data_IF_185525483653
#
_entry.id   IF_185525483653
#
_cell.length_a   1.000
_cell.length_b   1.000
_cell.length_c   1.000
_cell.angle_alpha   90.00
_cell.angle_beta   90.00
_cell.angle_gamma   90.00
#
_symmetry.space_group_name_H-M   'P 1'
#
loop_
_entity.id
_entity.type
_entity.pdbx_description
1 polymer ?
#
# COMPACT_ATOMS: atom_id res chain seq x y z
N UNK A 1 1.72 -19.37 21.93
CA UNK A 1 0.76 -18.63 22.44
C UNK A 1 0.90 -17.64 21.23
N UNK A 2 -0.90 -17.98 20.81
CA UNK A 2 -1.12 -16.53 20.05
C UNK A 2 -1.34 -15.24 20.65
N UNK A 3 -0.59 -13.83 20.25
CA UNK A 3 -0.99 -12.88 21.11
C UNK A 3 -2.42 -12.30 20.21
N UNK A 4 -3.22 -12.48 20.83
CA UNK A 4 -4.67 -11.37 20.72
C UNK A 4 -4.24 -10.83 20.01
N UNK A 5 -4.51 -10.45 17.94
CA UNK A 5 -4.80 -9.36 17.83
C UNK A 5 -5.82 -8.00 18.24
N UNK A 6 -5.11 -7.29 18.57
CA UNK A 6 -6.14 -5.91 18.88
C UNK A 6 -7.16 -5.38 18.43
N UNK A 7 -8.39 -5.29 18.43
CA UNK A 7 -9.24 -4.21 17.57
C UNK A 7 -8.71 -3.22 17.07
N UNK A 8 -8.64 -2.64 15.85
CA UNK A 8 -8.82 -1.53 15.58
C UNK A 8 -8.90 -0.02 16.34
N UNK A 9 -10.26 0.02 17.55
CA UNK A 9 -10.18 1.23 18.23
C UNK A 9 -8.79 0.66 19.20
N UNK A 10 -8.79 -0.36 19.81
CA UNK A 10 -7.89 -0.84 21.02
C UNK A 10 -6.80 0.08 20.22
N UNK A 11 -6.44 -0.78 19.32
CA UNK A 11 -4.67 -0.07 18.66
C UNK A 11 -5.51 1.54 18.56
N UNK A 12 -6.17 2.17 18.17
CA UNK A 12 -6.15 3.58 18.24
C UNK A 12 -6.31 4.12 19.86
N UNK A 13 -6.48 3.52 20.53
CA UNK A 13 -7.17 4.45 21.77
C UNK A 13 -5.37 4.00 22.45
N UNK A 14 -4.65 3.16 22.32
CA UNK A 14 -3.23 2.35 22.76
C UNK A 14 -2.31 3.80 22.02
N UNK A 15 -2.14 4.27 20.28
CA UNK A 15 -1.48 4.99 19.85
C UNK A 15 -2.36 6.27 19.75
N UNK A 16 -2.76 6.50 20.91
CA UNK A 16 -3.59 8.26 20.71
C UNK A 16 -3.03 9.23 20.46
N UNK A 17 -1.78 9.04 20.75
CA UNK A 17 -0.55 10.31 20.90
C UNK A 17 0.41 10.09 19.57
N UNK A 18 0.21 9.23 18.92
CA UNK A 18 0.77 8.47 17.36
C UNK A 18 0.17 9.54 16.05
N UNK A 19 0.80 10.66 15.74
CA UNK A 19 0.92 11.99 14.60
C UNK A 19 0.16 11.05 13.68
N UNK A 20 0.42 9.95 12.93
CA UNK A 20 0.23 9.32 11.66
C UNK A 20 -1.38 8.89 11.91
N UNK A 21 -1.57 8.36 13.02
CA UNK A 21 -3.05 7.88 13.64
C UNK A 21 -3.95 9.28 14.03
N UNK A 22 -3.53 10.65 14.83
CA UNK A 22 -4.28 11.46 14.33
C UNK A 22 -4.69 12.08 13.04
N UNK A 23 -3.29 12.62 12.67
CA UNK A 23 -3.93 13.20 10.91
C UNK A 23 -4.74 12.06 10.15
N UNK A 24 -4.92 10.68 10.01
CA UNK A 24 -5.60 10.22 9.21
C UNK A 24 -6.76 10.08 9.62
N UNK A 25 -7.06 10.03 11.70
CA UNK A 25 -8.41 10.01 11.91
C UNK A 25 -9.17 11.40 11.72
N UNK A 26 -8.22 12.27 12.01
CA UNK A 26 -9.10 13.71 11.61
C UNK A 26 -9.65 13.97 10.30
N UNK A 27 -9.12 13.37 9.48
CA UNK A 27 -8.71 14.09 7.87
C UNK A 27 -9.83 12.77 6.97
N UNK A 28 -9.58 11.74 7.77
CA UNK A 28 -10.43 10.38 6.85
C UNK A 28 -10.77 9.56 8.03
N UNK A 29 -11.50 10.27 8.55
CA UNK A 29 -12.12 9.16 9.94
C UNK A 29 -12.82 7.70 9.40
N UNK A 30 -12.97 8.02 8.22
CA UNK A 30 -13.86 6.31 7.68
C UNK A 30 -12.73 5.25 6.54
N UNK A 31 -11.86 5.84 6.00
CA UNK A 31 -10.87 5.30 5.44
C UNK A 31 -9.89 4.59 6.08
N UNK A 32 -9.70 4.27 7.16
CA UNK A 32 -9.30 3.46 7.86
C UNK A 32 -9.96 1.85 8.45
N UNK A 33 -9.76 0.86 7.56
CA UNK A 33 -11.07 -0.21 7.72
C UNK A 33 -10.71 -1.07 8.66
N UNK A 34 -9.18 -0.70 9.18
CA UNK A 34 -8.29 -1.87 10.17
C UNK A 34 -7.16 -1.24 10.52
N UNK A 35 -6.58 -1.56 11.59
CA UNK A 35 -5.28 -1.21 12.22
C UNK A 35 -4.44 -2.44 13.11
N UNK A 36 -3.47 -2.61 12.82
CA UNK A 36 -2.31 -3.40 13.13
C UNK A 36 -0.96 -2.68 14.34
N UNK A 37 -1.27 -2.69 15.62
CA UNK A 37 0.37 -2.32 15.70
C UNK A 37 1.41 -3.73 16.34
N UNK A 38 2.29 -3.96 16.05
CA UNK A 38 3.30 -5.29 16.27
C UNK A 38 4.68 -4.76 16.12
N UNK A 39 5.57 -4.86 16.91
CA UNK A 39 6.65 -4.83 16.84
C UNK A 39 7.33 -3.51 16.87
N UNK A 40 6.62 -2.53 17.02
CA UNK A 40 6.83 -1.83 17.09
C UNK A 40 6.53 -0.76 15.40
N UNK A 41 5.71 -1.67 15.02
CA UNK A 41 5.13 -1.10 13.54
C UNK A 41 3.57 -1.17 13.27
N UNK A 42 3.82 0.04 13.27
CA UNK A 42 1.95 0.40 12.74
C UNK A 42 1.41 0.60 11.63
N UNK A 43 0.56 -0.59 11.23
CA UNK A 43 0.03 -0.91 9.93
C UNK A 43 -1.55 -0.65 9.81
N UNK A 44 -2.15 0.12 8.87
CA UNK A 44 -3.17 0.68 8.99
C UNK A 44 -3.79 0.25 7.24
N UNK A 45 -4.61 -0.46 7.49
CA UNK A 45 -5.37 -0.65 6.29
C UNK A 45 -6.22 0.23 5.77
N UNK A 46 -6.05 0.17 4.72
CA UNK A 46 -6.82 1.66 3.90
C UNK A 46 -7.41 1.23 2.73
N UNK A 47 -9.19 2.01 2.77
CA UNK A 47 -10.46 1.87 1.46
C UNK A 47 -9.41 2.98 0.35
N UNK A 48 -9.26 1.47 -0.71
CA UNK A 48 -8.59 1.70 -1.92
C UNK A 48 -8.42 2.96 -2.53
N UNK A 49 -9.94 3.55 -2.60
CA UNK A 49 -10.24 5.00 -3.09
C UNK A 49 -9.67 6.09 -1.96
N UNK A 50 -9.02 5.77 -1.12
CA UNK A 50 -9.09 7.00 -0.20
C UNK A 50 -7.49 6.68 -0.16
N UNK A 51 -6.47 6.17 -0.94
CA UNK A 51 -4.83 5.77 -0.36
C UNK A 51 -4.36 7.36 -0.87
N UNK A 52 -4.60 7.72 -1.68
CA UNK A 52 -3.80 9.10 -2.51
C UNK A 52 -4.13 10.55 -1.55
N UNK A 53 -5.21 10.40 -0.91
CA UNK A 53 -5.50 11.74 0.32
C UNK A 53 -5.19 10.99 1.55
N UNK A 54 -4.99 9.95 1.99
CA UNK A 54 -4.05 9.65 3.04
C UNK A 54 -2.90 9.94 3.33
N UNK A 55 -2.07 9.66 2.21
CA UNK A 55 -0.81 9.84 1.70
C UNK A 55 -0.58 10.93 1.69
N UNK A 56 -1.19 12.43 1.35
CA UNK A 56 -0.95 13.71 0.81
C UNK A 56 -1.20 13.71 2.54
N UNK A 57 -2.09 13.50 3.12
CA UNK A 57 -2.40 13.72 4.84
C UNK A 57 -1.23 13.71 5.32
N UNK A 58 -0.79 12.69 5.50
CA UNK A 58 0.73 12.04 6.20
C UNK A 58 1.48 12.71 5.90
N UNK A 59 2.12 12.88 4.45
CA UNK A 59 2.70 14.09 3.88
C UNK A 59 3.08 15.41 4.60
N UNK A 60 1.94 15.77 4.82
CA UNK A 60 1.76 17.45 5.37
C UNK A 60 2.05 16.87 6.85
N UNK A 61 1.74 15.58 7.54
CA UNK A 61 1.83 15.46 8.80
C UNK A 61 3.50 15.28 9.28
N UNK A 62 4.14 15.33 8.19
CA UNK A 62 5.40 15.00 8.32
C UNK A 62 6.15 13.94 8.07
N UNK A 63 5.51 12.68 7.81
CA UNK A 63 6.01 11.38 6.90
C UNK A 63 6.37 11.83 5.20
N UNK A 64 7.68 12.09 5.45
CA UNK A 64 8.38 12.91 4.21
C UNK A 64 9.15 11.91 3.11
N UNK A 65 8.96 11.02 3.66
CA UNK A 65 9.79 9.51 2.62
C UNK A 65 9.25 8.36 2.58
N UNK A 66 9.20 7.85 1.36
CA UNK A 66 8.33 6.76 1.13
C UNK A 66 9.23 5.94 0.69
N UNK A 67 9.37 5.00 1.25
CA UNK A 67 10.59 3.93 1.22
C UNK A 67 9.91 2.85 0.35
N UNK A 68 9.20 2.24 -0.18
CA UNK A 68 8.60 1.74 -0.92
C UNK A 68 7.09 1.32 -1.27
N UNK A 69 6.97 0.90 -1.95
CA UNK A 69 5.19 0.41 -2.44
C UNK A 69 5.44 -1.34 -3.54
N UNK A 70 5.10 -2.29 -2.59
CA UNK A 70 5.31 -3.71 -3.23
C UNK A 70 3.42 -3.84 -3.13
N UNK A 71 3.75 -5.45 -3.24
CA UNK A 71 2.31 -5.78 -3.81
C UNK A 71 2.28 -7.18 -3.00
N UNK A 72 1.31 -7.86 -2.39
CA UNK A 72 1.42 -9.16 -1.99
C UNK A 72 0.23 -10.21 -2.69
N UNK A 73 -0.10 -11.09 -3.63
CA UNK A 73 -0.63 -11.83 -4.01
C UNK A 73 -1.18 -12.83 -3.07
N UNK A 74 -2.15 -12.85 -2.64
CA UNK A 74 -2.98 -13.86 -1.83
C UNK A 74 -3.66 -14.75 -2.32
N UNK A 75 -3.60 -14.76 -3.71
CA UNK A 75 -4.35 -16.03 -4.39
C UNK A 75 -4.04 -17.60 -3.61
N UNK A 76 -5.32 -18.28 -3.52
CA UNK A 76 -6.61 -17.76 -4.30
C UNK A 76 -7.75 -17.12 -3.31
N UNK A 77 -7.19 -16.70 -2.50
CA UNK A 77 -8.22 -15.34 -1.56
C UNK A 77 -8.59 -14.26 -2.43
N UNK A 78 -9.94 -14.01 -1.72
CA UNK A 78 -10.42 -12.42 -1.95
C UNK A 78 -10.58 -11.54 -1.03
N UNK A 79 -10.18 -10.51 -0.78
CA UNK A 79 -9.85 -9.65 -1.85
C UNK A 79 -8.11 -10.09 -2.01
N UNK A 80 -7.90 -10.33 -3.31
CA UNK A 80 -6.68 -10.89 -3.91
C UNK A 80 -5.62 -10.07 -3.47
N UNK A 81 -5.07 -8.81 -3.68
CA UNK A 81 -3.96 -8.27 -4.03
C UNK A 81 -3.55 -7.13 -2.81
N UNK A 82 -2.91 -7.26 -1.91
CA UNK A 82 -2.67 -6.27 -1.02
C UNK A 82 -1.19 -5.36 -1.69
N UNK A 83 -1.81 -4.08 -2.10
CA UNK A 83 -0.78 -2.82 -2.24
C UNK A 83 0.04 -2.37 -0.60
N UNK A 84 1.12 -2.50 -0.76
CA UNK A 84 1.57 -1.84 0.69
C UNK A 84 2.28 -0.88 0.49
N UNK A 85 2.23 0.16 1.41
CA UNK A 85 3.29 1.64 1.25
C UNK A 85 3.90 1.34 2.15
N UNK A 86 5.18 1.86 2.74
CA UNK A 86 6.28 2.00 3.82
C UNK A 86 6.39 3.63 3.25
N UNK A 87 5.92 4.39 4.29
CA UNK A 87 6.27 5.76 4.32
C UNK A 87 6.97 5.89 6.05
N UNK A 88 7.99 6.75 5.87
CA UNK A 88 8.79 7.14 6.83
C UNK A 88 8.80 8.78 7.46
N UNK A 89 8.77 9.23 8.71
CA UNK A 89 9.28 10.48 8.97
C UNK A 89 10.74 10.58 10.01
N UNK A 90 11.58 10.65 8.72
CA UNK A 90 12.94 11.19 9.51
C UNK A 90 12.85 12.03 10.87
N UNK A 91 11.85 13.09 10.59
CA UNK A 91 11.79 14.38 12.37
C UNK A 91 11.46 12.86 13.03
N UNK A 92 10.57 12.67 13.19
CA UNK A 92 9.60 11.57 14.06
C UNK A 92 10.12 10.55 14.65
N UNK A 93 10.87 9.66 13.20
CA UNK A 93 11.50 8.67 13.42
C UNK A 93 10.88 7.80 13.56
N UNK A 94 9.95 7.49 13.00
CA UNK A 94 8.66 6.79 12.91
C UNK A 94 8.41 6.13 11.96
N UNK A 95 7.71 4.95 11.15
CA UNK A 95 7.52 4.45 10.25
C UNK A 95 5.74 3.80 10.60
N UNK A 96 5.06 3.97 8.68
CA UNK A 96 3.76 3.64 9.19
C UNK A 96 4.04 3.11 7.74
N UNK A 97 3.11 1.36 8.10
CA UNK A 97 2.67 1.22 7.08
C UNK A 97 1.13 1.38 6.57
N UNK A 98 1.04 1.18 5.23
CA UNK A 98 -0.59 1.55 4.61
C UNK A 98 -0.67 -0.02 3.64
N UNK A 99 -1.86 -0.27 3.80
CA UNK A 99 -2.49 -1.89 3.04
C UNK A 99 -3.13 -1.29 2.62
N UNK A 100 -3.26 -1.75 1.19
CA UNK A 100 -4.87 -1.51 0.05
C UNK A 100 -5.04 -2.90 -0.20
N UNK A 101 -6.54 -3.59 -0.17
CA UNK A 101 -6.87 -4.58 -0.43
C UNK A 101 -7.60 -4.47 -1.75
N UNK A 102 -7.24 -4.86 -2.95
CA UNK A 102 -8.04 -5.04 -3.99
C UNK A 102 -8.58 -6.12 -4.49
N UNK A 103 -9.06 -6.76 -5.50
CA UNK A 103 -10.30 -7.71 -5.90
C UNK A 103 -9.48 -8.32 -7.00
N UNK A 104 -9.24 -9.37 -7.56
CA UNK A 104 -8.44 -9.78 -8.46
C UNK A 104 -8.90 -9.49 -9.79
N UNK A 105 -10.23 -8.98 -9.52
CA UNK A 105 -11.05 -8.82 -10.94
C UNK A 105 -11.25 -7.20 -11.42
N UNK A 106 -9.40 -6.67 -12.32
CA UNK A 106 -9.67 -5.44 -12.50
C UNK A 106 -8.70 -4.62 -11.57
N UNK A 107 -7.46 -4.88 -10.59
CA UNK A 107 -6.89 -4.47 -9.25
C UNK A 107 -6.21 -3.09 -9.96
N UNK A 108 -6.93 -2.00 -9.35
CA UNK A 108 -6.34 -0.77 -9.85
C UNK A 108 -6.56 -0.36 -8.71
N UNK A 109 -5.94 1.51 -8.29
CA UNK A 109 -5.36 1.66 -7.03
C UNK A 109 -5.18 2.98 -7.38
N UNK A 110 -5.15 4.83 -7.01
CA UNK A 110 -5.14 5.50 -7.30
C UNK A 110 -3.24 6.06 -7.64
N UNK A 111 -2.60 6.29 -8.17
CA UNK A 111 -1.20 6.44 -8.10
C UNK A 111 -0.88 7.54 -6.85
N UNK A 112 0.30 7.42 -6.73
CA UNK A 112 0.39 8.63 -5.02
C UNK A 112 1.81 9.15 -6.00
N UNK A 113 2.28 8.99 -7.28
CA UNK A 113 3.14 10.05 -7.88
C UNK A 113 2.73 11.44 -7.53
N UNK A 114 2.11 11.74 -7.52
CA UNK A 114 1.13 13.36 -6.73
C UNK A 114 2.06 13.76 -5.83
N UNK A 115 2.02 12.82 -4.64
CA UNK A 115 2.29 13.08 -3.42
C UNK A 115 3.92 13.00 -3.32
N UNK A 116 4.64 11.36 -3.17
CA UNK A 116 6.28 11.33 -3.81
C UNK A 116 6.33 10.83 -5.33
N UNK A 117 6.68 11.37 -5.97
CA UNK A 117 7.76 11.66 -7.25
C UNK A 117 8.90 10.33 -7.25
N UNK A 118 9.30 9.58 -6.59
CA UNK A 118 9.51 8.18 -6.12
C UNK A 118 9.17 7.06 -6.47
N UNK A 119 7.54 7.22 -5.69
CA UNK A 119 6.57 5.94 -6.32
C UNK A 119 6.43 5.91 -7.84
N UNK A 120 6.78 6.28 -8.97
CA UNK A 120 6.92 6.76 -9.98
C UNK A 120 7.65 4.85 -10.37
N UNK A 121 8.68 4.66 -9.76
CA UNK A 121 9.36 3.49 -10.02
C UNK A 121 8.86 2.20 -9.15
N UNK A 122 8.31 2.24 -8.38
CA UNK A 122 7.93 1.19 -7.56
C UNK A 122 6.36 0.68 -7.79
N UNK A 123 5.75 1.59 -8.29
CA UNK A 123 4.49 1.83 -8.78
C UNK A 123 4.09 0.83 -10.39
N UNK A 124 5.15 1.22 -10.96
CA UNK A 124 5.41 0.35 -12.24
C UNK A 124 6.49 -0.85 -11.99
N UNK A 125 7.03 -1.04 -11.21
CA UNK A 125 7.25 -2.40 -10.48
C UNK A 125 6.22 -3.53 -10.12
N UNK A 126 5.22 -2.86 -9.78
CA UNK A 126 4.02 -3.60 -9.08
C UNK A 126 3.02 -3.95 -10.09
N UNK A 127 2.74 -2.69 -11.11
CA UNK A 127 2.47 -2.96 -12.25
C UNK A 127 2.80 -4.19 -13.28
N UNK A 128 4.27 -3.66 -13.26
CA UNK A 128 4.82 -4.71 -13.91
C UNK A 128 5.08 -6.04 -13.74
N UNK A 129 5.22 -7.07 -12.41
CA UNK A 129 4.90 -7.94 -11.77
C UNK A 129 3.98 -8.43 -11.41
N UNK A 130 2.68 -7.44 -10.90
CA UNK A 130 2.00 -8.06 -11.02
C UNK A 130 0.29 -7.63 -11.49
N UNK A 131 0.38 -6.64 -12.17
CA UNK A 131 -0.94 -6.36 -13.11
C UNK A 131 -1.85 -5.59 -12.02
N UNK A 132 -1.07 -4.66 -11.16
CA UNK A 132 -2.04 -3.60 -10.45
C UNK A 132 -1.67 -2.30 -11.26
N UNK A 133 -3.14 -1.62 -11.96
CA UNK A 133 -3.22 -0.44 -12.84
C UNK A 133 -3.12 0.95 -11.23
N UNK A 134 -2.65 1.51 -11.87
CA UNK A 134 -2.04 2.84 -11.09
C UNK A 134 -2.83 4.22 -11.87
N UNK A 135 -3.99 4.57 -11.46
CA UNK A 135 -4.79 5.78 -11.79
C UNK A 135 -4.23 7.04 -11.76
N UNK A 136 -3.91 7.81 -12.75
CA UNK A 136 -2.92 8.87 -12.75
C UNK A 136 -1.42 8.75 -12.96
N UNK A 137 -1.37 7.38 -13.01
CA UNK A 137 0.39 7.49 -12.72
C UNK A 137 0.99 7.98 -14.54
N UNK A 138 2.04 8.69 -14.18
CA UNK A 138 2.36 9.45 -15.68
C UNK A 138 3.29 8.86 -16.54
N UNK A 139 3.53 7.79 -16.28
CA UNK A 139 3.91 6.91 -17.59
C UNK A 139 4.10 5.21 -16.87
N UNK A 140 2.88 4.58 -16.98
CA UNK A 140 3.12 3.15 -17.01
C UNK A 140 3.31 2.60 -18.00
N UNK A 141 4.80 2.14 -17.16
CA UNK A 141 5.31 1.27 -18.47
C UNK A 141 5.93 0.20 -17.52
N UNK A 142 6.43 -1.18 -18.53
CA UNK A 142 7.48 -2.34 -17.93
C UNK A 142 8.77 -1.63 -17.56
N UNK A 143 9.46 -2.25 -16.57
CA UNK A 143 10.52 -1.84 -16.08
C UNK A 143 11.49 -2.77 -15.50
N UNK A 144 10.79 -4.24 -14.79
CA UNK A 144 11.74 -5.93 -14.72
C UNK A 144 11.76 -6.32 -16.14
N UNK A 145 10.38 -6.28 -16.86
CA UNK A 145 10.60 -7.62 -17.95
C UNK A 145 10.40 -6.83 -18.88
N UNK A 146 10.91 -7.47 -20.11
CA UNK A 146 10.41 -6.86 -21.48
C UNK A 146 9.16 -5.75 -21.95
N UNK A 147 9.37 -5.18 -22.80
CA UNK A 147 7.89 -4.41 -23.35
C UNK A 147 7.48 -5.57 -24.03
N UNK A 148 7.65 -6.46 -24.23
CA UNK A 148 7.07 -8.08 -25.41
C UNK A 148 6.71 -8.95 -24.30
N UNK A 149 7.15 -8.58 -22.98
CA UNK A 149 6.72 -10.04 -22.10
C UNK A 149 5.23 -9.87 -21.60
N UNK A 150 4.72 -11.54 -21.52
CA UNK A 150 3.10 -11.38 -21.65
C UNK A 150 3.04 -11.91 -20.30
N UNK A 151 1.74 -11.28 -19.54
CA UNK A 151 1.30 -11.29 -18.46
C UNK A 151 2.00 -10.93 -17.35
N UNK A 152 2.12 -11.51 -15.94
CA UNK A 152 3.10 -10.51 -14.95
C UNK A 152 3.20 -11.67 -13.84
N UNK A 153 4.72 -12.19 -14.01
CA UNK A 153 5.30 -13.11 -13.72
C UNK A 153 5.29 -13.45 -11.83
N UNK A 154 4.30 -12.11 -11.12
CA UNK A 154 4.67 -12.41 -9.73
C UNK A 154 3.24 -13.03 -9.27
N UNK A 155 2.03 -13.15 -10.04
CA UNK A 155 1.37 -13.70 -9.61
C UNK A 155 1.36 -15.18 -9.75
N UNK A 156 0.44 -15.70 -8.36
CA UNK A 156 0.49 -17.49 -8.22
C UNK A 156 -0.04 -17.88 -9.39
N UNK A 157 -0.68 -17.32 -9.77
CA UNK A 157 -1.57 -18.35 -11.10
C UNK A 157 -0.98 -18.50 -12.78
N UNK A 158 0.40 -17.42 -12.51
CA UNK A 158 1.37 -17.23 -13.46
C UNK A 158 1.82 -18.71 -13.44
N UNK A 159 2.22 -19.31 -15.13
CA UNK A 159 2.62 -20.45 -15.17
C UNK A 159 4.26 -20.77 -14.95
N UNK A 160 4.66 -21.60 -14.25
CA UNK A 160 6.11 -21.24 -13.97
C UNK A 160 6.64 -21.57 -15.30
N UNK A 161 6.89 -21.98 -16.18
CA UNK A 161 7.43 -22.11 -17.96
C UNK A 161 7.06 -20.74 -18.28
N UNK A 162 6.30 -19.71 -18.15
CA UNK A 162 6.01 -18.87 -18.84
C UNK A 162 4.67 -19.20 -19.63
N UNK A 163 4.41 -18.39 -20.47
CA UNK A 163 3.43 -18.11 -22.02
C UNK A 163 4.46 -18.41 -22.78
N UNK A 164 3.97 -19.79 -23.88
CA UNK A 164 4.85 -20.05 -25.08
C UNK A 164 4.20 -20.11 -25.87
#
# INVERSE_FOLDING_TARGET
>A
MGEALLSKDAVFESLAQNVAIQAVRAAHPEAVTNAKFDRGELSLVIAAEAIRAVCRTLQQAGYNFLEDVTCVDWYPSEPRFQVTYHILSHKLKERVRLEAMLESIDPSIDSITPVWPSANFYEREVWDLFGVRFHGHPSLRRIMMPDDWEGHPLRKDYPVEGYR
#
